data_IF_625359747313
#
_entry.id   IF_625359747313
#
_cell.length_a   1.000
_cell.length_b   1.000
_cell.length_c   1.000
_cell.angle_alpha   90.00
_cell.angle_beta   90.00
_cell.angle_gamma   90.00
#
_symmetry.space_group_name_H-M   'P 1'
#
loop_
_entity.id
_entity.type
_entity.pdbx_description
1 polymer ?
#
# COMPACT_ATOMS: atom_id res chain seq x y z
N UNK A 1 13.54 2.08 13.90
CA UNK A 1 12.72 0.93 14.87
C UNK A 1 11.57 0.62 14.04
N UNK A 2 11.12 -0.97 14.09
CA UNK A 2 9.55 -0.71 13.56
C UNK A 2 9.04 -1.33 15.51
N UNK A 3 7.82 -0.51 15.38
CA UNK A 3 7.45 -0.45 16.50
C UNK A 3 5.73 -0.99 16.21
N UNK A 4 5.07 -1.51 17.23
CA UNK A 4 3.88 -1.99 17.23
C UNK A 4 2.77 -0.58 18.13
N UNK A 5 1.75 0.06 17.46
CA UNK A 5 0.81 0.96 17.42
C UNK A 5 0.55 1.07 19.00
N UNK A 6 -0.03 -0.16 19.52
CA UNK A 6 -0.32 -0.11 21.10
C UNK A 6 0.66 -0.36 22.16
N UNK A 7 1.69 -0.42 21.79
CA UNK A 7 2.70 0.20 22.33
C UNK A 7 3.97 1.53 22.92
N UNK A 8 3.29 2.51 22.05
CA UNK A 8 3.42 3.80 22.19
C UNK A 8 2.96 4.05 23.64
N UNK A 9 4.09 4.83 23.93
CA UNK A 9 3.57 5.70 25.00
C UNK A 9 4.60 7.00 25.29
N UNK A 10 3.76 8.54 25.08
CA UNK A 10 4.40 9.77 25.14
C UNK A 10 5.45 10.19 25.60
N UNK A 11 5.79 9.60 26.54
CA UNK A 11 6.81 9.70 27.48
C UNK A 11 8.36 9.25 26.68
N UNK A 12 7.62 7.56 26.07
CA UNK A 12 8.79 7.46 25.32
C UNK A 12 9.11 7.62 24.40
N UNK A 13 8.35 8.03 23.53
CA UNK A 13 8.99 9.00 22.51
C UNK A 13 9.66 10.41 22.64
N UNK A 14 9.46 11.05 23.33
CA UNK A 14 10.03 12.29 24.12
C UNK A 14 11.72 11.45 24.66
N UNK A 15 12.03 10.49 25.23
CA UNK A 15 13.02 9.69 25.53
C UNK A 15 13.59 9.09 24.04
N UNK A 16 13.09 8.20 23.67
CA UNK A 16 13.91 8.11 22.27
C UNK A 16 14.40 8.89 21.53
N UNK A 17 13.29 10.31 21.18
CA UNK A 17 14.14 11.56 20.61
C UNK A 17 15.42 12.05 21.09
N UNK A 18 15.30 12.19 22.23
CA UNK A 18 16.48 13.22 23.08
C UNK A 18 17.79 11.72 22.94
N UNK A 19 17.68 10.64 22.88
CA UNK A 19 18.46 10.06 22.80
C UNK A 19 18.82 9.62 21.17
N UNK A 20 18.76 10.52 20.38
CA UNK A 20 19.12 10.21 19.19
C UNK A 20 18.29 9.86 17.94
N UNK A 21 17.06 9.02 18.35
CA UNK A 21 16.28 8.22 17.66
C UNK A 21 15.56 9.35 16.32
N UNK A 22 15.20 8.86 15.29
CA UNK A 22 14.81 9.88 14.12
C UNK A 22 13.78 10.04 13.66
N UNK A 23 13.39 8.62 13.64
CA UNK A 23 11.98 8.50 13.02
C UNK A 23 11.95 6.59 13.75
N UNK A 24 10.36 6.59 13.76
CA UNK A 24 9.89 5.17 14.15
C UNK A 24 8.91 4.77 12.78
N UNK A 25 9.05 3.21 12.44
CA UNK A 25 8.25 2.90 11.37
C UNK A 25 7.20 1.84 12.22
N UNK A 26 5.92 2.13 12.19
CA UNK A 26 4.80 1.29 12.68
C UNK A 26 4.33 -0.01 11.63
N UNK A 27 3.91 -1.07 12.25
CA UNK A 27 2.96 -1.95 11.49
C UNK A 27 1.44 -2.07 11.40
N UNK A 28 0.71 -0.65 10.55
CA UNK A 28 0.01 -0.57 10.19
C UNK A 28 -1.44 -1.71 9.78
N UNK A 29 -0.66 -2.22 8.87
CA UNK A 29 -1.07 -4.03 8.09
C UNK A 29 -2.53 -2.65 6.90
N UNK A 30 -3.83 -2.66 7.88
CA UNK A 30 -4.66 -1.66 7.12
C UNK A 30 -5.20 -0.72 8.20
N UNK A 31 -6.37 -0.10 7.58
CA UNK A 31 -6.74 1.53 7.68
C UNK A 31 -8.24 0.50 8.11
N UNK A 32 -8.77 -0.91 7.93
CA UNK A 32 -10.40 -1.20 8.43
C UNK A 32 -10.40 -1.71 9.87
N UNK A 33 -11.38 -1.45 10.61
CA UNK A 33 -11.46 -2.23 11.77
C UNK A 33 -10.94 -3.27 11.89
N UNK A 34 -12.58 -4.12 10.76
CA UNK A 34 -12.83 -5.14 10.19
C UNK A 34 -11.67 -6.28 10.13
N UNK A 35 -10.39 -5.71 9.14
CA UNK A 35 -9.53 -6.59 8.51
C UNK A 35 -8.42 -6.50 10.09
N UNK A 36 -8.12 -5.43 11.15
CA UNK A 36 -7.27 -5.59 12.20
C UNK A 36 -8.12 -6.71 13.25
N UNK A 37 -9.02 -6.64 13.15
CA UNK A 37 -9.88 -8.08 13.71
C UNK A 37 -9.93 -9.36 13.41
N UNK A 38 -9.52 -9.73 11.81
CA UNK A 38 -9.62 -10.92 11.41
C UNK A 38 -8.35 -11.15 11.44
N UNK A 39 -7.08 -10.20 11.48
CA UNK A 39 -5.65 -10.51 11.51
C UNK A 39 -5.01 -10.45 12.90
N UNK A 40 -6.84 -10.11 13.85
CA UNK A 40 -6.01 -10.55 15.18
C UNK A 40 -4.92 -9.64 15.41
N UNK A 41 -4.69 -8.33 14.91
CA UNK A 41 -4.05 -7.32 15.43
C UNK A 41 -3.87 -6.81 16.63
N UNK A 42 -5.11 -6.80 17.07
CA UNK A 42 -5.30 -6.89 19.06
C UNK A 42 -5.11 -4.64 18.96
N UNK A 43 -5.26 -4.11 18.29
CA UNK A 43 -5.28 -2.82 18.28
C UNK A 43 -6.60 -2.45 17.32
N UNK A 44 -6.77 -1.15 17.73
CA UNK A 44 -7.83 -0.36 16.82
C UNK A 44 -7.26 0.45 15.69
N UNK A 45 -8.05 0.90 14.85
CA UNK A 45 -8.12 2.13 13.68
C UNK A 45 -7.28 3.69 14.70
N UNK A 46 -7.81 4.02 16.10
CA UNK A 46 -7.65 4.79 16.58
C UNK A 46 -6.39 4.77 17.25
N UNK A 47 -5.70 3.58 17.97
CA UNK A 47 -4.68 3.09 18.27
C UNK A 47 -3.37 3.49 17.30
N UNK A 48 -3.54 3.30 15.73
CA UNK A 48 -2.72 3.41 15.11
C UNK A 48 -2.89 5.04 15.10
N UNK A 49 -3.57 6.03 14.59
CA UNK A 49 -3.55 7.15 14.91
C UNK A 49 -2.91 8.07 15.91
N UNK A 50 -3.56 7.62 16.97
CA UNK A 50 -2.64 7.89 18.70
C UNK A 50 -1.10 7.85 18.41
N UNK A 51 -0.84 6.67 18.32
CA UNK A 51 0.56 6.10 17.74
C UNK A 51 1.30 7.44 17.03
N UNK A 52 0.99 6.89 15.44
CA UNK A 52 1.34 8.10 14.37
C UNK A 52 1.01 9.28 14.53
N UNK A 53 0.32 10.08 15.36
CA UNK A 53 0.45 11.82 15.43
C UNK A 53 1.28 11.95 16.61
N UNK A 54 1.05 11.42 17.60
CA UNK A 54 1.45 11.30 19.02
C UNK A 54 3.23 11.04 18.47
N UNK A 55 3.89 10.09 17.83
CA UNK A 55 5.50 10.27 16.88
C UNK A 55 5.78 11.44 16.20
N UNK A 56 4.78 11.62 15.23
CA UNK A 56 4.92 13.16 14.65
C UNK A 56 4.85 14.57 15.76
N UNK A 57 4.36 14.63 16.39
CA UNK A 57 4.58 15.80 17.61
C UNK A 57 5.65 15.90 18.42
N UNK A 58 6.23 14.62 18.47
CA UNK A 58 7.14 14.78 19.42
C UNK A 58 8.71 15.18 18.10
N UNK A 59 8.43 15.22 16.90
CA UNK A 59 9.06 15.08 15.76
C UNK A 59 10.04 13.76 15.76
N UNK A 60 9.37 12.87 15.92
CA UNK A 60 9.64 11.58 15.69
C UNK A 60 9.28 11.18 13.95
N UNK A 61 9.74 11.68 12.75
CA UNK A 61 9.04 11.28 11.70
C UNK A 61 9.00 10.14 11.57
N UNK A 62 7.48 9.43 11.30
CA UNK A 62 7.45 8.68 11.12
C UNK A 62 7.37 7.98 9.17
N UNK A 63 7.96 7.14 8.68
CA UNK A 63 7.99 6.43 7.29
C UNK A 63 6.95 6.49 7.29
N UNK A 64 5.88 6.52 5.73
CA UNK A 64 4.38 5.93 5.32
C UNK A 64 4.65 4.35 5.56
N UNK A 65 4.24 3.47 6.48
CA UNK A 65 4.56 2.15 7.13
C UNK A 65 3.54 1.47 5.84
N UNK A 66 4.07 -0.01 6.29
CA UNK A 66 3.88 -0.75 5.08
C UNK A 66 2.06 -0.81 4.91
N UNK A 67 1.26 -1.12 4.14
CA UNK A 67 -0.06 -2.22 4.21
C UNK A 67 -0.01 -2.97 3.57
N UNK A 68 -0.80 -4.04 4.01
CA UNK A 68 -0.91 -5.43 3.58
C UNK A 68 -2.49 -5.67 3.23
N UNK A 69 -2.67 -5.81 1.74
CA UNK A 69 -3.95 -6.04 1.12
C UNK A 69 -4.03 -7.86 0.70
N UNK A 70 -5.39 -7.84 -0.13
CA UNK A 70 -5.62 -9.47 -0.43
C UNK A 70 -6.01 -10.00 0.96
N UNK A 71 -5.82 -9.98 2.14
CA UNK A 71 -6.42 -11.10 3.11
C UNK A 71 -7.92 -11.55 3.16
N UNK A 72 -7.82 -12.60 3.13
CA UNK A 72 -9.09 -13.60 3.27
C UNK A 72 -10.14 -12.43 4.24
N UNK A 73 -11.15 -12.31 3.76
CA UNK A 73 -12.44 -11.13 3.95
C UNK A 73 -12.46 -10.16 3.52
N UNK A 74 -11.37 -9.15 2.67
CA UNK A 74 -10.92 -8.72 2.15
C UNK A 74 -11.81 -7.97 1.00
N UNK A 75 -12.59 -7.01 0.69
CA UNK A 75 -13.08 -6.29 0.30
C UNK A 75 -13.00 -4.97 -0.35
N UNK A 76 -14.30 -4.27 -1.35
CA UNK A 76 -14.01 -2.89 -1.62
C UNK A 76 -13.77 -1.74 -0.59
N UNK A 77 -14.80 -1.42 0.48
CA UNK A 77 -15.19 -1.23 1.24
C UNK A 77 -14.13 -0.90 2.23
N UNK A 78 -13.10 -1.99 2.40
CA UNK A 78 -11.60 -2.17 3.24
C UNK A 78 -10.55 -1.55 3.30
N UNK A 79 -10.48 -1.88 1.78
CA UNK A 79 -9.70 -1.10 0.66
C UNK A 79 -9.79 0.52 0.85
N UNK A 80 -10.84 0.60 0.65
CA UNK A 80 -11.49 2.14 1.01
C UNK A 80 -11.00 2.60 2.41
N UNK A 81 -11.05 1.85 3.41
CA UNK A 81 -11.07 2.62 4.37
C UNK A 81 -9.62 2.81 4.95
N UNK A 82 -8.74 1.97 4.24
CA UNK A 82 -7.41 1.82 4.52
C UNK A 82 -6.86 2.86 3.73
N UNK A 83 -7.23 3.37 2.56
CA UNK A 83 -6.89 4.47 1.80
C UNK A 83 -7.29 5.73 2.49
N UNK A 84 -8.20 5.77 3.18
CA UNK A 84 -8.72 6.83 3.71
C UNK A 84 -7.93 7.08 4.79
N UNK A 85 -7.82 6.23 5.58
CA UNK A 85 -6.72 6.04 6.42
C UNK A 85 -5.29 6.42 6.14
N UNK A 86 -4.71 6.30 5.33
CA UNK A 86 -3.24 6.74 4.74
C UNK A 86 -3.53 8.13 4.31
N UNK A 87 -4.47 8.75 3.76
CA UNK A 87 -5.12 10.13 3.36
C UNK A 87 -5.07 10.75 4.56
N UNK A 88 -5.49 10.62 5.90
CA UNK A 88 -5.84 11.04 6.87
C UNK A 88 -4.14 11.23 7.76
N UNK A 89 -3.16 10.54 7.44
CA UNK A 89 -1.90 10.69 7.85
C UNK A 89 -0.96 11.35 7.49
N UNK A 90 -1.33 11.33 5.77
CA UNK A 90 -0.60 12.23 4.72
C UNK A 90 -0.82 13.48 4.98
N UNK A 91 -2.02 13.90 5.27
CA UNK A 91 -2.93 15.19 5.43
C UNK A 91 -2.22 16.10 7.05
N UNK A 92 -2.02 14.99 8.01
CA UNK A 92 -1.54 15.27 9.39
C UNK A 92 -0.19 15.62 9.39
N UNK A 93 0.46 15.08 8.30
CA UNK A 93 1.88 16.01 8.18
C UNK A 93 2.59 16.47 7.20
N UNK A 94 0.93 17.09 6.52
CA UNK A 94 1.46 18.06 5.45
C UNK A 94 2.04 18.00 4.16
N UNK A 95 2.70 16.75 3.79
CA UNK A 95 3.59 16.47 2.86
C UNK A 95 3.02 16.25 1.77
N UNK A 96 3.82 16.83 0.69
CA UNK A 96 3.04 16.63 -1.00
C UNK A 96 2.44 14.99 -1.10
N UNK A 97 1.15 14.66 -1.38
CA UNK A 97 0.34 13.50 -1.41
C UNK A 97 1.41 12.17 -2.28
N UNK A 98 1.99 12.86 -3.70
CA UNK A 98 3.06 12.42 -4.94
C UNK A 98 3.92 11.98 -3.80
N UNK A 99 4.71 12.45 -3.06
CA UNK A 99 6.12 12.69 -2.69
C UNK A 99 5.52 11.21 -1.41
N UNK A 100 4.66 11.45 -0.61
CA UNK A 100 4.21 10.54 0.78
C UNK A 100 4.11 8.95 0.44
N UNK A 101 3.25 9.07 -1.08
CA UNK A 101 2.38 7.80 -1.35
C UNK A 101 3.35 6.98 -2.29
N UNK A 102 4.67 7.86 -3.13
CA UNK A 102 5.44 7.12 -4.14
C UNK A 102 6.15 6.18 -3.18
N UNK A 103 6.32 6.27 -1.70
CA UNK A 103 6.87 5.55 -0.95
C UNK A 103 6.59 4.67 0.24
N UNK A 104 5.13 4.42 -0.22
CA UNK A 104 4.22 3.80 0.77
C UNK A 104 4.14 2.18 0.10
N UNK A 105 4.62 1.49 0.82
CA UNK A 105 5.03 -0.21 0.58
C UNK A 105 3.18 -0.58 0.73
N UNK A 106 2.82 -1.22 -0.19
CA UNK A 106 1.49 -1.79 -0.24
C UNK A 106 1.78 -3.51 -0.50
N UNK A 107 1.90 -4.27 0.14
CA UNK A 107 1.98 -5.49 -0.39
C UNK A 107 1.13 -6.59 -0.32
N UNK A 108 0.78 -7.30 -1.33
CA UNK A 108 -0.51 -8.22 -1.46
C UNK A 108 0.24 -9.44 -0.47
N UNK A 109 -1.05 -9.93 0.77
CA UNK A 109 -1.04 -11.07 1.56
C UNK A 109 -0.44 -12.00 0.38
N UNK A 110 0.98 -12.81 1.43
CA UNK A 110 1.28 -13.91 0.41
C UNK A 110 1.27 -15.21 1.47
N UNK A 111 0.65 -16.40 1.68
CA UNK A 111 0.47 -17.51 2.47
C UNK A 111 2.30 -18.25 2.26
N UNK A 112 2.00 -17.81 3.67
CA UNK A 112 3.89 -18.06 4.32
C UNK A 112 3.78 -19.07 4.94
N UNK A 113 4.46 -20.27 4.86
CA UNK A 113 4.87 -21.77 5.79
C UNK A 113 4.73 -21.73 7.05
N UNK A 114 3.37 -21.94 7.71
CA UNK A 114 3.93 -21.72 9.40
C UNK A 114 2.45 -20.59 9.89
N UNK A 115 1.59 -20.03 8.38
CA UNK A 115 0.92 -18.92 8.72
C UNK A 115 -0.68 -19.45 8.38
N UNK A 116 -1.50 -18.94 9.54
CA UNK A 116 -3.27 -19.78 9.45
C UNK A 116 -3.93 -19.71 7.91
N UNK A 117 -2.94 -18.57 7.35
CA UNK A 117 -3.42 -18.42 5.94
C UNK A 117 -2.81 -19.96 4.93
N UNK A 118 -1.45 -20.10 5.17
CA UNK A 118 -0.83 -20.65 4.40
C UNK A 118 -1.43 -22.33 4.59
N UNK A 119 -2.51 -22.64 6.01
CA UNK A 119 -2.75 -23.57 6.24
C UNK A 119 -4.12 -23.72 5.18
N UNK A 120 -4.87 -22.18 5.57
CA UNK A 120 -6.20 -22.57 4.57
C UNK A 120 -5.97 -22.52 2.78
N UNK A 121 -4.95 -22.19 2.23
CA UNK A 121 -4.51 -22.37 1.26
C UNK A 121 -4.46 -24.12 1.05
N UNK A 122 -3.41 -24.72 1.67
CA UNK A 122 -3.45 -25.96 1.44
C UNK A 122 -5.14 -26.90 1.65
N UNK A 123 -6.03 -26.28 2.35
CA UNK A 123 -7.08 -26.97 2.68
C UNK A 123 -8.05 -26.76 1.61
N UNK A 124 -8.10 -25.62 0.73
CA UNK A 124 -8.70 -25.26 -0.28
C UNK A 124 -8.05 -25.63 -1.30
N UNK A 125 -7.12 -26.30 -1.35
CA UNK A 125 -6.10 -27.00 -2.66
C UNK A 125 -5.56 -26.06 -3.81
N UNK A 126 -5.02 -24.50 -3.09
CA UNK A 126 -4.70 -23.69 -3.45
C UNK A 126 -3.23 -23.42 -3.14
N UNK A 127 -2.84 -24.17 -2.55
CA UNK A 127 -1.36 -24.60 -2.80
C UNK A 127 -0.86 -26.44 -2.25
N UNK A 128 0.37 -26.27 -3.17
CA UNK A 128 0.08 -27.78 -3.57
C UNK A 128 0.34 -28.74 -2.31
N UNK A 129 -0.06 -30.44 -2.37
CA UNK A 129 -0.23 -31.28 -1.28
C UNK A 129 0.99 -32.06 -1.26
N UNK A 130 1.86 -32.07 -2.01
CA UNK A 130 3.05 -32.97 -2.34
C UNK A 130 4.12 -31.33 -1.63
N UNK A 131 4.95 -33.07 -0.81
CA UNK A 131 6.65 -31.69 -0.70
C UNK A 131 7.00 -30.88 -1.72
N UNK A 132 6.89 -31.58 -2.88
CA UNK A 132 7.45 -31.26 -4.20
C UNK A 132 7.04 -29.58 -4.70
N UNK A 133 5.26 -29.87 -4.39
CA UNK A 133 4.24 -28.83 -4.89
C UNK A 133 4.68 -27.56 -3.98
N UNK A 134 4.69 -28.10 -2.49
CA UNK A 134 5.25 -26.85 -1.27
C UNK A 134 6.38 -26.69 -1.76
N UNK A 135 7.75 -26.83 -2.04
CA UNK A 135 8.76 -26.72 -2.72
C UNK A 135 9.01 -25.21 -3.25
N UNK A 136 8.14 -26.28 -4.30
CA UNK A 136 8.39 -24.84 -5.40
C UNK A 136 7.02 -23.70 -4.97
N UNK A 137 6.43 -23.54 -4.44
CA UNK A 137 5.85 -22.94 -3.89
C UNK A 137 6.56 -21.60 -3.26
N UNK A 138 7.61 -22.70 -2.10
CA UNK A 138 8.44 -21.59 -1.24
C UNK A 138 9.29 -21.04 -2.19
N UNK A 139 9.77 -21.50 -3.02
CA UNK A 139 10.80 -20.94 -4.26
C UNK A 139 9.90 -19.63 -4.89
N UNK A 140 8.58 -19.85 -5.26
CA UNK A 140 7.66 -18.67 -5.80
C UNK A 140 7.51 -17.53 -4.55
N UNK A 141 7.77 -18.10 -4.03
CA UNK A 141 7.26 -16.82 -2.60
C UNK A 141 8.39 -16.25 -1.50
N UNK A 142 9.64 -16.88 -2.04
CA UNK A 142 10.84 -16.41 -1.24
C UNK A 142 11.29 -15.03 -1.65
N UNK A 143 11.10 -14.54 -2.78
CA UNK A 143 11.24 -13.25 -2.87
C UNK A 143 9.77 -12.42 -2.73
N UNK A 144 9.89 -11.57 -1.89
CA UNK A 144 9.08 -10.77 -1.44
C UNK A 144 8.34 -9.47 -2.71
N UNK A 145 9.62 -9.07 -3.71
CA UNK A 145 9.23 -8.15 -4.29
C UNK A 145 8.42 -9.02 -5.92
N UNK A 146 8.18 -10.29 -5.85
CA UNK A 146 7.16 -10.21 -6.34
C UNK A 146 5.67 -10.60 -5.94
N UNK A 147 5.59 -10.33 -4.46
CA UNK A 147 4.40 -10.36 -3.82
C UNK A 147 3.11 -10.56 -4.64
N UNK A 148 2.68 -9.66 -5.90
CA UNK A 148 1.78 -9.54 -6.29
C UNK A 148 1.44 -10.79 -7.32
N UNK A 149 2.82 -11.59 -8.63
CA UNK A 149 3.06 -12.39 -9.09
C UNK A 149 2.47 -13.73 -8.65
N UNK A 150 2.57 -13.45 -7.43
CA UNK A 150 2.31 -14.79 -6.75
C UNK A 150 1.40 -14.89 -5.48
N UNK A 151 0.96 -13.80 -5.55
CA UNK A 151 -0.39 -13.77 -4.93
C UNK A 151 -1.79 -14.86 -5.14
N UNK A 152 -2.01 -15.29 -3.91
CA UNK A 152 -3.91 -15.96 -3.72
C UNK A 152 -4.50 -15.55 -3.50
N UNK A 153 -5.77 -15.53 -4.17
CA UNK A 153 -6.82 -14.35 -4.44
C UNK A 153 -8.12 -15.34 -2.93
N UNK A 154 -8.10 -15.17 -2.15
CA UNK A 154 -8.59 -15.90 -1.09
C UNK A 154 -10.02 -14.92 -1.07
N UNK A 155 -10.22 -14.19 -1.83
CA UNK A 155 -11.59 -13.24 -1.51
C UNK A 155 -12.82 -13.48 -2.96
N UNK A 156 -13.58 -13.25 -2.53
CA UNK A 156 -14.95 -13.72 -3.68
C UNK A 156 -15.22 -12.48 -4.66
N UNK A 157 -14.35 -11.24 -4.68
CA UNK A 157 -13.77 -10.66 -6.06
C UNK A 157 -13.10 -11.12 -6.99
N UNK A 158 -13.19 -11.06 -8.15
CA UNK A 158 -12.62 -11.91 -9.21
C UNK A 158 -10.98 -11.45 -9.01
N UNK A 159 -9.97 -12.02 -9.37
CA UNK A 159 -9.03 -11.40 -9.88
C UNK A 159 -8.56 -10.44 -10.33
N UNK A 160 -9.09 -10.19 -11.40
CA UNK A 160 -8.56 -9.02 -12.35
C UNK A 160 -9.16 -7.47 -11.45
N UNK A 161 -9.91 -7.88 -10.44
CA UNK A 161 -10.36 -6.63 -9.74
C UNK A 161 -8.90 -6.40 -8.23
N UNK A 162 -8.80 -8.04 -7.58
CA UNK A 162 -7.87 -7.48 -6.93
C UNK A 162 -6.59 -7.48 -6.92
N UNK A 163 -6.00 -7.81 -7.59
CA UNK A 163 -4.77 -7.62 -8.29
C UNK A 163 -4.49 -5.82 -8.55
N UNK A 164 -5.34 -5.15 -8.39
CA UNK A 164 -5.34 -3.40 -8.59
C UNK A 164 -6.22 -2.80 -7.45
N UNK A 165 -6.09 -3.34 -6.19
CA UNK A 165 -6.38 -2.75 -4.98
C UNK A 165 -5.46 -2.18 -4.34
N UNK A 166 -4.41 -1.80 -4.80
CA UNK A 166 -3.27 -1.22 -4.56
C UNK A 166 -3.85 0.48 -5.02
N UNK A 167 -3.85 0.34 -6.02
CA UNK A 167 -4.17 1.30 -6.95
C UNK A 167 -5.53 2.26 -6.18
N UNK A 168 -6.33 1.49 -5.78
CA UNK A 168 -7.55 2.09 -5.57
C UNK A 168 -7.46 2.32 -4.40
N UNK A 169 -6.67 1.74 -2.87
CA UNK A 169 -5.84 2.44 -2.25
C UNK A 169 -5.56 3.79 -1.99
N UNK A 170 -4.36 3.90 -2.88
CA UNK A 170 -3.72 5.17 -3.10
C UNK A 170 -4.85 6.69 -3.74
N UNK A 171 -5.93 5.90 -4.45
CA UNK A 171 -6.84 7.18 -5.00
C UNK A 171 -7.57 7.61 -3.91
N UNK A 172 -8.06 6.60 -3.09
CA UNK A 172 -8.86 6.90 -1.48
C UNK A 172 -8.33 7.94 -0.64
N UNK A 173 -6.93 7.86 -0.53
CA UNK A 173 -6.10 8.40 -0.10
C UNK A 173 -5.65 9.87 -0.57
N UNK A 174 -5.64 9.82 -1.73
CA UNK A 174 -5.56 11.06 -2.43
C UNK A 174 -6.87 12.36 -2.16
N UNK A 175 -8.01 11.08 -2.50
CA UNK A 175 -9.15 11.75 -1.98
C UNK A 175 -9.08 12.66 -0.78
N UNK A 176 -9.30 11.69 0.24
CA UNK A 176 -9.09 12.27 1.17
C UNK A 176 -7.87 13.23 1.77
N UNK A 177 -6.52 13.03 1.41
CA UNK A 177 -5.35 14.11 1.62
C UNK A 177 -6.21 15.01 0.94
N UNK A 178 -6.47 15.37 -0.26
CA UNK A 178 -7.37 16.46 -1.10
C UNK A 178 -8.35 17.63 -0.54
N UNK A 179 -9.43 16.42 0.19
CA UNK A 179 -10.34 16.76 1.17
C UNK A 179 -9.87 17.65 2.28
N UNK A 180 -9.28 16.93 3.14
CA UNK A 180 -8.81 17.60 4.37
C UNK A 180 -7.36 18.48 4.19
N UNK A 181 -7.07 18.71 2.81
CA UNK A 181 -5.68 19.72 2.76
C UNK A 181 -6.87 20.90 2.15
N UNK A 182 -7.90 21.20 1.59
CA UNK A 182 -8.36 22.34 1.50
C UNK A 182 -8.06 23.60 2.41
N UNK A 183 -7.96 25.22 1.80
CA UNK A 183 -7.40 25.87 2.39
C UNK A 183 -5.66 25.63 3.77
N UNK A 184 -5.33 25.35 3.72
CA UNK A 184 -4.79 24.81 4.23
C UNK A 184 -3.54 24.50 2.86
N UNK A 185 -2.13 24.75 3.32
CA UNK A 185 -0.41 25.10 2.69
C UNK A 185 0.15 23.74 2.95
N UNK A 186 0.96 23.06 1.95
CA UNK A 186 2.08 22.16 2.67
C UNK A 186 3.23 22.86 3.63
N UNK A 187 3.67 21.51 4.19
CA UNK A 187 4.67 22.26 5.39
C UNK A 187 6.42 21.98 4.60
N UNK A 188 6.73 23.41 4.66
CA UNK A 188 7.97 22.66 4.02
C UNK A 188 8.89 22.24 4.76
N UNK A 189 9.19 22.79 5.66
CA UNK A 189 10.33 21.61 6.41
C UNK A 189 9.92 20.45 6.63
N UNK A 190 8.70 19.98 7.13
CA UNK A 190 8.51 18.63 7.08
C UNK A 190 8.66 18.21 5.96
N UNK A 191 8.36 18.92 4.93
CA UNK A 191 8.63 18.27 3.28
C UNK A 191 10.55 17.62 3.21
N UNK A 192 11.05 19.01 3.77
CA UNK A 192 12.79 18.63 3.44
C UNK A 192 13.52 17.61 4.77
N UNK A 193 12.65 17.22 6.01
CA UNK A 193 12.97 16.25 6.84
C UNK A 193 12.44 15.01 5.98
N UNK A 194 11.20 14.66 5.50
CA UNK A 194 10.99 13.51 4.56
C UNK A 194 12.21 13.55 3.53
N UNK A 195 11.84 14.12 2.69
CA UNK A 195 12.88 13.83 1.73
C UNK A 195 14.67 13.16 2.39
N UNK A 196 14.89 13.91 3.10
CA UNK A 196 16.33 13.88 4.04
C UNK A 196 15.72 12.22 4.25
N UNK A 197 14.76 11.79 4.94
CA UNK A 197 14.68 10.50 5.43
C UNK A 197 14.73 9.23 4.47
N UNK A 198 14.60 10.09 3.21
CA UNK A 198 14.09 9.36 2.20
C UNK A 198 15.47 8.76 1.48
N UNK A 199 16.62 9.70 1.33
CA UNK A 199 17.61 9.65 1.21
C UNK A 199 18.93 9.20 2.38
N UNK A 200 18.65 9.02 3.08
CA UNK A 200 19.10 7.97 4.18
C UNK A 200 18.77 6.54 4.32
N UNK A 201 17.51 6.53 3.88
CA UNK A 201 17.01 5.24 3.78
C UNK A 201 17.20 4.71 2.27
N UNK A 202 18.34 5.33 1.04
CA UNK A 202 18.54 4.89 0.07
C UNK A 202 17.40 5.57 -1.13
N UNK A 203 16.60 5.61 -0.81
CA UNK A 203 15.18 6.09 -1.62
C UNK A 203 15.84 7.52 -2.30
N UNK A 204 15.43 7.71 -3.15
CA UNK A 204 16.10 8.60 -4.27
C UNK A 204 14.73 9.71 -4.33
N UNK A 205 14.07 10.90 -3.73
CA UNK A 205 12.94 11.12 -4.46
C UNK A 205 13.21 11.78 -6.07
N UNK A 206 14.10 12.02 -6.60
CA UNK A 206 14.40 12.49 -7.56
C UNK A 206 14.15 11.61 -9.09
N UNK A 207 14.25 10.30 -8.41
CA UNK A 207 14.15 9.04 -9.37
C UNK A 207 12.58 8.88 -9.98
N UNK A 208 11.56 9.60 -8.96
CA UNK A 208 10.27 9.58 -9.38
C UNK A 208 10.05 10.80 -10.16
N UNK A 209 10.76 11.44 -10.10
CA UNK A 209 10.57 12.89 -11.14
C UNK A 209 11.44 12.44 -12.58
N UNK A 210 12.36 12.03 -12.37
CA UNK A 210 13.04 11.75 -13.73
C UNK A 210 12.23 10.55 -14.84
N UNK A 211 11.81 9.63 -14.18
CA UNK A 211 10.86 9.10 -15.10
C UNK A 211 9.83 9.56 -16.03
N UNK A 212 9.71 10.98 -15.83
CA UNK A 212 8.99 11.53 -16.97
C UNK A 212 9.67 12.10 -18.22
N UNK A 213 10.99 11.56 -18.98
CA UNK A 213 10.78 11.63 -19.77
C UNK A 213 11.40 10.31 -20.54
N UNK A 214 10.05 9.29 -20.56
CA UNK A 214 10.54 8.22 -21.52
C UNK A 214 9.88 8.66 -22.57
N UNK A 215 10.50 8.93 -23.91
CA UNK A 215 9.35 8.62 -25.24
C UNK A 215 8.52 8.05 -25.24
N UNK A 216 6.71 8.45 -25.05
CA UNK A 216 5.49 7.65 -25.51
C UNK A 216 6.07 6.19 -26.01
N UNK A 217 6.79 6.39 -27.07
CA UNK A 217 6.87 5.43 -28.22
C UNK A 217 7.21 3.88 -27.55
N UNK A 218 9.07 4.46 -27.14
CA UNK A 218 9.41 3.37 -25.82
C UNK A 218 8.66 2.95 -24.62
N UNK A 219 7.73 3.91 -24.23
CA UNK A 219 6.91 3.28 -23.34
C UNK A 219 5.98 1.93 -23.89
N UNK A 220 5.51 2.35 -24.84
CA UNK A 220 4.33 1.21 -25.08
C UNK A 220 4.95 -0.18 -25.87
N UNK A 221 5.84 0.00 -25.79
CA UNK A 221 6.76 -1.36 -26.29
C UNK A 221 7.70 -1.88 -25.35
N UNK A 222 7.94 -1.45 -24.19
CA UNK A 222 8.89 -1.66 -23.26
C UNK A 222 7.87 -2.14 -21.36
N UNK A 223 7.22 -1.43 -21.11
CA UNK A 223 6.33 -1.93 -20.10
C UNK A 223 5.09 -2.32 -20.08
N UNK A 224 5.02 -3.68 -19.45
CA UNK A 224 3.84 -4.18 -19.43
C UNK A 224 3.04 -4.05 -18.23
N UNK A 225 3.25 -3.01 -17.56
CA UNK A 225 2.84 -1.74 -16.58
C UNK A 225 1.74 -0.63 -17.33
N UNK A 226 1.32 -0.34 -18.18
CA UNK A 226 1.54 0.79 -18.87
C UNK A 226 0.42 1.50 -18.77
N UNK A 227 -0.71 0.85 -18.29
CA UNK A 227 -1.87 1.41 -17.60
C UNK A 227 -1.67 1.74 -16.63
N UNK A 228 -1.11 1.14 -15.65
CA UNK A 228 -1.03 1.03 -13.95
C UNK A 228 0.11 2.75 -14.00
N UNK A 229 1.32 2.38 -14.53
CA UNK A 229 2.09 3.18 -14.55
C UNK A 229 1.47 5.33 -15.21
N UNK A 230 0.67 4.58 -15.81
CA UNK A 230 -0.23 6.17 -16.65
C UNK A 230 -1.25 6.73 -15.28
N UNK A 231 -1.57 5.58 -14.46
CA UNK A 231 -2.75 6.01 -13.61
C UNK A 231 -2.15 6.48 -12.49
N UNK A 232 -0.67 6.31 -12.17
CA UNK A 232 0.29 6.66 -11.19
C UNK A 232 0.60 8.26 -11.60
N UNK A 233 1.23 8.45 -12.28
CA UNK A 233 1.62 9.20 -12.75
C UNK A 233 0.61 10.66 -13.09
N UNK A 234 -0.76 9.92 -13.65
CA UNK A 234 -1.80 11.00 -14.21
C UNK A 234 -2.53 11.45 -13.43
N UNK A 235 -3.22 10.33 -12.65
CA UNK A 235 -4.77 10.13 -12.40
C UNK A 235 -4.43 9.91 -10.68
N UNK A 236 -4.25 9.43 -10.38
CA UNK A 236 -3.87 8.75 -8.48
C UNK A 236 -3.71 9.84 -7.77
N UNK A 237 -2.32 10.21 -8.06
CA UNK A 237 -1.87 11.19 -7.13
C UNK A 237 -2.59 12.78 -7.58
N UNK A 238 -3.30 12.76 -8.23
CA UNK A 238 -3.78 14.18 -9.08
C UNK A 238 -5.10 14.76 -8.28
N UNK A 239 -4.50 15.49 -7.91
CA UNK A 239 -5.43 16.62 -6.70
C UNK A 239 -6.40 17.03 -7.63
N UNK A 240 -6.54 17.29 -9.02
CA UNK A 240 -7.85 17.49 -9.58
C UNK A 240 -8.87 16.68 -10.05
N UNK A 241 -8.11 15.25 -10.44
CA UNK A 241 -8.81 14.12 -10.01
C UNK A 241 -9.43 13.29 -9.19
N UNK A 242 -8.68 13.64 -8.11
CA UNK A 242 -9.59 13.13 -7.08
C UNK A 242 -10.82 14.15 -6.37
N UNK A 243 -11.12 15.13 -6.78
CA UNK A 243 -12.41 15.89 -6.57
C UNK A 243 -13.07 16.11 -7.92
N UNK A 244 -13.05 14.82 -9.10
CA UNK A 244 -14.64 14.38 -10.19
C UNK A 244 -15.22 13.50 -9.28
N UNK A 245 -16.50 13.13 -9.19
CA UNK A 245 -17.23 12.56 -9.13
C UNK A 245 -16.91 11.10 -8.85
N UNK A 246 -16.64 10.62 -7.45
CA UNK A 246 -15.32 9.15 -7.28
C UNK A 246 -16.85 8.31 -8.50
N UNK A 247 -17.88 8.12 -8.88
CA UNK A 247 -18.12 6.57 -10.09
C UNK A 247 -17.26 6.79 -11.23
N UNK A 248 -16.95 8.24 -11.56
CA UNK A 248 -16.76 8.24 -13.47
C UNK A 248 -15.61 7.81 -12.96
N UNK A 249 -13.95 8.08 -12.05
CA UNK A 249 -12.88 8.18 -11.81
C UNK A 249 -12.93 6.52 -11.23
N UNK A 250 -13.40 6.10 -10.34
CA UNK A 250 -13.41 4.66 -10.40
C UNK A 250 -13.52 3.64 -11.35
N UNK A 251 -15.02 3.55 -12.44
CA UNK A 251 -15.18 3.37 -13.28
C UNK A 251 -14.09 3.44 -14.41
N UNK A 252 -13.91 4.67 -14.82
CA UNK A 252 -12.59 4.88 -15.96
C UNK A 252 -10.93 4.20 -15.29
N UNK A 253 -10.77 4.40 -14.31
CA UNK A 253 -9.66 3.06 -13.24
C UNK A 253 -9.51 1.71 -13.40
N UNK A 254 -11.01 1.14 -13.15
CA UNK A 254 -11.60 0.19 -12.83
C UNK A 254 -11.26 -0.96 -14.40
N UNK A 255 -11.83 0.25 -15.01
CA UNK A 255 -12.06 -0.31 -16.73
C UNK A 255 -10.76 -0.37 -17.37
N UNK A 256 -9.92 0.63 -17.15
CA UNK A 256 -8.36 0.44 -17.31
C UNK A 256 -7.86 -0.67 -17.10
N UNK A 257 -7.87 -1.01 -15.84
CA UNK A 257 -7.26 -1.94 -15.05
C UNK A 257 -7.49 -3.32 -15.08
N UNK A 258 -8.62 -2.99 -15.64
CA UNK A 258 -9.19 -4.72 -16.18
C UNK A 258 -8.56 -5.01 -17.72
N UNK A 259 -8.56 -4.10 -18.52
CA UNK A 259 -7.80 -4.29 -19.63
C UNK A 259 -6.26 -4.30 -19.59
N UNK A 260 -5.70 -3.98 -19.02
CA UNK A 260 -4.58 -3.82 -18.64
C UNK A 260 -4.24 -5.63 -18.26
N UNK A 261 -5.45 -6.05 -17.24
CA UNK A 261 -5.12 -6.89 -16.67
C UNK A 261 -5.48 -8.19 -17.79
N UNK A 262 -6.42 -7.89 -18.88
CA UNK A 262 -6.05 -8.79 -19.89
C UNK A 262 -5.24 -8.99 -20.63
N UNK A 263 -4.57 -7.65 -20.77
CA UNK A 263 -3.29 -8.24 -21.51
C UNK A 263 -1.83 -8.52 -20.87
N UNK A 264 -2.47 -8.87 -19.35
CA UNK A 264 -1.39 -9.46 -18.45
C UNK A 264 -1.45 -10.76 -17.97
N UNK A 265 -3.00 -11.66 -18.03
CA UNK A 265 -3.20 -12.00 -17.65
C UNK A 265 -2.70 -13.65 -17.40
N UNK A 266 -1.51 -13.51 -18.52
CA UNK A 266 -0.28 -14.57 -18.05
C UNK A 266 0.41 -14.38 -17.38
N UNK A 267 0.73 -13.31 -16.59
CA UNK A 267 1.60 -13.24 -15.87
C UNK A 267 1.38 -13.26 -14.17
N UNK A 268 -0.32 -13.38 -14.12
CA UNK A 268 -1.21 -13.03 -12.79
C UNK A 268 -1.47 -14.64 -12.93
N UNK A 269 -0.96 -15.95 -11.86
CA UNK A 269 -1.46 -16.87 -12.15
C UNK A 269 -2.85 -16.91 -10.76
N UNK A 270 -4.06 -17.05 -11.89
CA UNK A 270 -4.84 -17.48 -11.36
C UNK A 270 -5.23 -19.10 -10.94
N UNK A 271 -4.84 -19.19 -9.29
CA UNK A 271 -5.44 -20.76 -9.05
C UNK A 271 -6.08 -21.24 -9.55
N UNK A 272 -7.57 -20.57 -10.20
CA UNK A 272 -8.71 -21.34 -10.35
C UNK A 272 -8.76 -21.45 -12.08
N UNK A 273 -7.63 -20.98 -12.98
CA UNK A 273 -7.20 -21.49 -14.33
C UNK A 273 -6.31 -22.10 -14.53
N UNK A 274 -5.63 -23.26 -13.26
CA UNK A 274 -4.54 -23.77 -13.54
C UNK A 274 -5.07 -25.02 -14.41
N UNK A 275 -6.33 -24.93 -14.85
CA UNK A 275 -6.62 -26.24 -16.11
C UNK A 275 -6.67 -26.02 -17.26
#
# INVERSE_FOLDING_TARGET
CGVRCTSVVKEDLIHYKKNGCCGLKFGIETGSQTMLDIMEKKCTVDDIKKAIFSAYEVGLYTHPTGYMIGMPGENLKTIRESGKLMGEIAAKIRVPSSLVFGHVDICYALPLVGTPMYEYGKQLGLIGQSVAEEEKFLEQVSDASYHKRYYINFNGAPMSEVVFWDMLVFLEATRTYTKLMKGKTEDEEMKKKFILTLEIQGLNPRTFAKQKKVKILKWFTINQYFFTNFLRQHIIFNKIVAKLPRFMVDSFVRYGLYVEYLMQKNIFKDPHNLH
#
